data_IF_609217393611
#
_entry.id   IF_609217393611
#
_cell.length_a   1.000
_cell.length_b   1.000
_cell.length_c   1.000
_cell.angle_alpha   90.00
_cell.angle_beta   90.00
_cell.angle_gamma   90.00
#
_symmetry.space_group_name_H-M   'P 1'
#
loop_
_entity.id
_entity.type
_entity.pdbx_description
1 polymer ?
#
# COMPACT_ATOMS: atom_id res chain seq x y z
N UNK A 1 -34.13 -2.59 32.81
CA UNK A 1 -34.05 -2.47 31.28
C UNK A 1 -33.07 -1.43 31.17
N UNK A 2 -31.72 -2.36 31.16
CA UNK A 2 -30.43 -1.74 31.02
C UNK A 2 -29.73 -2.73 30.02
N UNK A 3 -29.69 -2.64 28.56
CA UNK A 3 -29.07 -3.26 27.91
C UNK A 3 -28.75 -2.13 26.48
N UNK A 4 -28.54 -0.90 26.34
CA UNK A 4 -28.01 -0.61 25.37
C UNK A 4 -26.75 0.26 25.34
N UNK A 5 -25.83 0.36 26.30
CA UNK A 5 -24.59 1.75 26.73
C UNK A 5 -23.30 0.26 27.12
N UNK A 6 -23.08 -0.73 27.07
CA UNK A 6 -22.03 -1.76 26.97
C UNK A 6 -21.69 -2.54 25.80
N UNK A 7 -21.76 -1.76 24.81
CA UNK A 7 -21.09 -1.64 23.78
C UNK A 7 -20.60 -1.09 22.12
N UNK A 8 -19.82 -0.13 23.08
CA UNK A 8 -18.98 0.70 21.81
C UNK A 8 -17.55 0.89 22.32
N UNK A 9 -16.83 0.31 22.74
CA UNK A 9 -15.41 0.62 23.70
C UNK A 9 -14.52 -0.41 22.67
N UNK A 10 -15.04 -1.18 21.76
CA UNK A 10 -14.04 -1.79 21.41
C UNK A 10 -14.27 -2.09 19.40
N UNK A 11 -14.92 -0.25 19.03
CA UNK A 11 -14.31 -0.77 17.78
C UNK A 11 -13.09 -0.47 17.74
N UNK A 12 -12.36 -1.40 17.35
CA UNK A 12 -11.18 -1.51 16.99
C UNK A 12 -11.10 -0.59 15.94
N UNK A 13 -9.78 0.21 15.93
CA UNK A 13 -9.51 1.34 14.67
C UNK A 13 -9.42 0.49 13.57
N UNK A 14 -10.22 -0.18 12.52
CA UNK A 14 -10.37 -0.65 11.78
C UNK A 14 -10.99 0.12 10.54
N UNK A 15 -9.38 0.48 9.77
CA UNK A 15 -9.85 0.99 8.60
C UNK A 15 -11.02 0.83 7.57
N UNK A 16 -12.18 1.75 7.47
CA UNK A 16 -13.05 1.05 6.71
C UNK A 16 -13.22 0.80 5.41
N UNK A 17 -13.54 -0.39 5.25
CA UNK A 17 -13.47 -0.82 3.40
C UNK A 17 -13.57 0.67 2.41
N UNK A 18 -12.72 0.94 1.56
CA UNK A 18 -12.99 1.97 0.54
C UNK A 18 -12.90 1.85 -0.83
N UNK A 19 -13.81 2.53 -1.57
CA UNK A 19 -13.52 1.84 -3.33
C UNK A 19 -12.16 2.75 -3.53
N UNK A 20 -11.86 3.40 -3.18
CA UNK A 20 -9.90 4.13 -3.73
C UNK A 20 -9.04 4.64 -2.66
N UNK A 21 -8.17 4.50 -2.52
CA UNK A 21 -7.09 5.40 -2.19
C UNK A 21 -5.70 5.58 -2.34
N UNK A 22 -5.03 6.22 -1.54
CA UNK A 22 -3.59 6.59 -2.12
C UNK A 22 -2.83 6.32 -0.99
N UNK A 23 -1.54 5.90 -1.11
CA UNK A 23 -0.61 5.27 0.01
C UNK A 23 0.98 5.74 -0.23
N UNK A 24 1.40 6.48 0.30
CA UNK A 24 2.67 7.16 -0.11
C UNK A 24 3.30 7.12 1.02
N UNK A 25 5.04 6.47 0.77
CA UNK A 25 6.04 6.65 1.36
C UNK A 25 6.03 7.35 2.70
N UNK A 26 6.82 7.65 3.92
CA UNK A 26 6.89 7.77 4.95
C UNK A 26 7.85 9.09 4.30
N UNK A 27 7.04 10.67 5.06
CA UNK A 27 8.26 12.17 4.29
C UNK A 27 7.59 12.08 2.65
N UNK A 28 7.00 11.81 2.16
CA UNK A 28 6.57 11.73 0.75
C UNK A 28 6.55 13.82 0.77
N UNK A 29 7.20 14.07 -0.39
CA UNK A 29 7.82 13.65 -1.49
C UNK A 29 9.16 14.34 -1.42
N UNK A 30 9.58 14.06 0.25
CA UNK A 30 11.55 14.34 0.70
C UNK A 30 11.31 12.57 1.00
N UNK A 31 12.79 12.44 0.55
CA UNK A 31 13.73 11.00 1.05
C UNK A 31 12.92 10.64 2.43
N UNK A 32 12.61 9.24 2.20
CA UNK A 32 11.95 8.11 3.02
C UNK A 32 13.08 8.22 4.47
N UNK A 33 12.99 8.09 5.62
CA UNK A 33 13.91 7.97 6.73
C UNK A 33 14.16 6.83 6.67
N UNK A 34 15.73 6.07 7.04
CA UNK A 34 16.47 4.85 7.13
C UNK A 34 15.81 3.89 8.10
N UNK A 35 15.54 2.70 8.00
CA UNK A 35 15.46 1.98 9.21
C UNK A 35 14.11 1.97 9.78
N UNK A 36 12.75 2.02 8.57
CA UNK A 36 11.48 1.76 8.52
C UNK A 36 10.56 1.00 7.92
N UNK A 37 10.26 0.41 8.88
CA UNK A 37 9.23 -1.19 8.23
C UNK A 37 7.86 -0.10 8.64
N UNK A 38 6.94 -0.06 7.89
CA UNK A 38 6.02 -0.04 7.50
C UNK A 38 4.67 -0.30 6.36
N UNK A 39 3.49 -1.01 7.13
CA UNK A 39 2.50 -1.52 6.85
C UNK A 39 1.32 -0.88 6.65
N UNK A 40 0.63 -0.93 5.46
CA UNK A 40 -1.03 -0.30 5.38
C UNK A 40 -2.23 -1.93 4.52
N UNK A 41 -2.69 -1.92 5.56
CA UNK A 41 -3.99 -3.25 5.09
C UNK A 41 -4.93 -2.07 4.08
N UNK A 42 -4.97 -2.84 2.73
CA UNK A 42 -6.25 -2.30 2.31
C UNK A 42 -7.33 -2.94 2.50
N UNK A 43 -8.55 -2.85 2.12
CA UNK A 43 -9.98 -3.17 2.32
C UNK A 43 -10.48 -2.77 1.49
N UNK A 44 -11.19 -3.72 0.42
CA UNK A 44 -12.60 -3.12 -0.40
C UNK A 44 -14.03 -3.78 0.33
N UNK A 45 -15.11 -3.28 -0.13
CA UNK A 45 -16.34 -4.14 -0.08
C UNK A 45 -16.50 -5.70 -0.82
N UNK A 46 -16.98 -6.79 0.19
CA UNK A 46 -17.27 -7.68 -0.72
C UNK A 46 -17.76 -7.96 -2.36
N UNK A 47 -16.87 -8.83 -2.91
CA UNK A 47 -17.76 -8.59 -4.28
C UNK A 47 -16.63 -7.72 -5.08
N UNK A 48 -15.83 -7.04 -4.58
CA UNK A 48 -14.76 -6.44 -5.41
C UNK A 48 -13.28 -6.75 -5.30
N UNK A 49 -12.36 -6.62 -6.33
CA UNK A 49 -10.95 -6.95 -6.30
C UNK A 49 -10.07 -5.50 -6.38
N UNK A 50 -9.31 -5.59 -6.24
CA UNK A 50 -7.97 -4.18 -6.33
C UNK A 50 -6.89 -4.20 -7.28
N UNK A 51 -7.36 -3.03 -7.69
CA UNK A 51 -6.18 -2.77 -8.99
C UNK A 51 -5.36 -1.53 -8.07
N UNK A 52 -4.07 -1.86 -8.00
CA UNK A 52 -3.13 -1.65 -7.71
C UNK A 52 -2.18 -0.60 -8.45
N UNK A 53 -1.77 0.29 -8.29
CA UNK A 53 -0.48 1.04 -9.07
C UNK A 53 0.31 2.26 -8.44
N UNK A 54 1.54 1.98 -9.06
CA UNK A 54 2.52 3.29 -8.73
C UNK A 54 2.72 4.33 -9.35
N UNK A 55 2.63 5.66 -9.07
CA UNK A 55 2.36 6.84 -9.91
C UNK A 55 4.14 7.43 -9.91
N UNK A 56 4.81 6.50 -9.09
CA UNK A 56 6.52 7.10 -8.57
C UNK A 56 6.85 6.27 -8.10
N UNK A 57 8.14 5.49 -8.29
CA UNK A 57 8.94 4.73 -7.66
C UNK A 57 10.77 5.26 -7.56
N UNK A 58 10.84 5.61 -6.63
CA UNK A 58 12.33 6.27 -6.43
C UNK A 58 13.06 5.40 -4.88
N UNK A 59 13.38 4.22 -5.08
CA UNK A 59 13.63 3.38 -3.96
C UNK A 59 15.31 2.75 -3.91
N UNK A 60 16.03 2.98 -2.94
CA UNK A 60 17.57 2.17 -3.19
C UNK A 60 17.69 0.97 -3.66
N UNK A 61 18.32 0.90 -4.76
CA UNK A 61 18.27 -0.46 -5.64
C UNK A 61 19.40 -1.21 -5.11
N UNK A 62 18.93 -2.22 -5.01
CA UNK A 62 19.74 -3.64 -4.36
C UNK A 62 19.52 -4.86 -5.20
N UNK A 63 20.24 -5.72 -5.57
CA UNK A 63 20.17 -7.37 -5.69
C UNK A 63 19.13 -8.33 -5.05
N UNK A 64 17.93 -8.08 -5.68
CA UNK A 64 16.81 -8.94 -5.12
C UNK A 64 15.73 -7.96 -4.28
N UNK A 65 16.52 -6.56 -4.29
CA UNK A 65 15.63 -5.18 -3.70
C UNK A 65 15.87 -6.30 -1.50
N UNK A 66 16.97 -6.37 -1.48
CA UNK A 66 17.41 -6.62 -0.30
C UNK A 66 18.03 -5.58 0.92
N UNK A 67 18.57 -4.37 0.83
CA UNK A 67 17.75 -3.47 1.06
C UNK A 67 16.73 -2.57 1.58
N UNK A 68 16.38 -1.66 0.56
CA UNK A 68 15.30 -0.72 0.67
C UNK A 68 14.25 -1.54 0.02
N UNK A 69 12.80 -2.23 0.16
CA UNK A 69 11.99 -2.35 -1.18
C UNK A 69 10.21 -1.81 -0.55
N UNK A 70 9.56 -1.99 -1.15
CA UNK A 70 7.97 -2.07 -1.08
C UNK A 70 7.51 -3.53 -1.52
N UNK A 71 6.26 -4.16 -1.01
CA UNK A 71 5.91 -5.53 -1.13
C UNK A 71 4.46 -5.25 -0.72
N UNK A 72 4.42 -6.22 -2.23
CA UNK A 72 2.31 -6.39 -2.24
C UNK A 72 2.32 -7.37 -2.02
N UNK A 73 1.23 -8.28 -0.91
CA UNK A 73 0.72 -9.23 -0.36
C UNK A 73 -0.54 -9.38 -0.55
N UNK A 74 -0.83 -9.95 -1.15
CA UNK A 74 -2.51 -10.79 -1.35
C UNK A 74 -2.75 -12.04 -0.49
N UNK A 75 -2.89 -11.88 0.85
CA UNK A 75 -3.38 -12.90 1.74
C UNK A 75 -1.98 -13.58 1.88
N UNK A 76 -1.66 -14.65 1.47
CA UNK A 76 -0.63 -15.31 1.97
C UNK A 76 0.59 -15.25 0.74
N UNK A 77 0.46 -14.65 -0.45
CA UNK A 77 1.28 -14.57 -1.73
C UNK A 77 1.92 -13.56 -1.75
N UNK A 78 3.18 -13.40 -2.41
CA UNK A 78 3.95 -11.92 -2.91
C UNK A 78 3.39 -11.97 -3.96
N UNK A 79 2.95 -10.89 -4.04
CA UNK A 79 2.58 -10.28 -5.57
C UNK A 79 3.69 -9.69 -6.72
N UNK A 80 4.54 -8.76 -5.69
CA UNK A 80 5.50 -8.23 -6.05
C UNK A 80 6.12 -7.34 -5.20
N UNK A 81 7.98 -7.45 -5.50
CA UNK A 81 8.69 -6.81 -4.30
C UNK A 81 9.46 -6.09 -5.64
N UNK A 82 9.41 -4.64 -5.18
CA UNK A 82 10.37 -3.92 -6.37
C UNK A 82 11.05 -3.00 -5.54
N UNK A 83 11.84 -1.99 -6.25
CA UNK A 83 13.29 -0.98 -5.50
C UNK A 83 13.30 -0.38 -7.06
N UNK A 84 14.18 0.34 -6.88
CA UNK A 84 15.12 1.34 -7.69
C UNK A 84 14.41 2.75 -8.26
N UNK A 85 14.81 3.06 -9.02
CA UNK A 85 13.92 4.20 -9.71
C UNK A 85 13.28 4.12 -11.23
N UNK A 86 12.12 4.46 -11.08
CA UNK A 86 11.52 4.15 -12.44
C UNK A 86 10.92 5.13 -12.54
N UNK A 87 10.28 5.63 -13.61
CA UNK A 87 9.36 6.53 -14.61
C UNK A 87 8.73 6.47 -15.37
N UNK A 88 7.41 6.78 -15.98
CA UNK A 88 6.73 6.00 -16.90
C UNK A 88 7.23 6.72 -17.94
N UNK A 89 7.27 5.46 -19.27
CA UNK A 89 7.46 5.76 -20.53
C UNK A 89 6.58 6.36 -21.94
N UNK A 90 4.96 5.99 -20.82
CA UNK A 90 4.27 6.56 -21.21
C UNK A 90 4.03 8.55 -20.97
N UNK A 91 4.02 9.40 -22.07
CA UNK A 91 3.60 10.75 -21.92
C UNK A 91 1.88 10.78 -21.63
N UNK A 92 1.21 9.86 -21.80
CA UNK A 92 -0.37 9.95 -21.43
C UNK A 92 -0.56 8.96 -19.97
N UNK A 93 0.26 8.68 -19.31
CA UNK A 93 0.36 7.82 -18.20
C UNK A 93 1.23 8.03 -17.49
N UNK A 94 1.06 8.14 -15.79
CA UNK A 94 2.14 8.11 -15.19
C UNK A 94 2.29 6.70 -14.20
N UNK A 95 1.23 5.71 -14.71
CA UNK A 95 1.69 4.74 -14.51
C UNK A 95 2.86 4.02 -14.53
N UNK A 96 3.44 3.33 -13.62
CA UNK A 96 5.04 2.96 -13.76
C UNK A 96 4.94 1.52 -13.55
N UNK A 97 4.22 1.11 -12.38
CA UNK A 97 4.08 0.03 -12.16
C UNK A 97 3.17 -0.79 -11.80
N UNK A 98 1.79 -2.05 -12.08
CA UNK A 98 0.52 -2.32 -11.84
C UNK A 98 0.32 -3.71 -11.18
N UNK A 99 -0.83 -3.89 -10.54
CA UNK A 99 -0.91 -5.03 -9.92
C UNK A 99 -2.37 -5.57 -9.55
N UNK A 100 -3.27 -6.76 -10.24
CA UNK A 100 -4.18 -7.10 -9.87
C UNK A 100 -4.12 -7.93 -8.54
N UNK A 101 -4.95 -7.84 -7.84
CA UNK A 101 -5.02 -8.02 -6.55
C UNK A 101 -6.53 -8.72 -6.49
#
# INVERSE_FOLDING_TARGET
MWCIVLFSLLAWVYAEPTMYGEILSPNYPQAYPSEVEKSWDIEVPEGYGIHLYFTHLDIELSENCAYDSVQIISGDIEEGRLCGQRSSNNPHSPIVEEFQV
#
